data_IF_311428155254
#
_entry.id   IF_311428155254
#
_cell.length_a   1.000
_cell.length_b   1.000
_cell.length_c   1.000
_cell.angle_alpha   90.00
_cell.angle_beta   90.00
_cell.angle_gamma   90.00
#
_symmetry.space_group_name_H-M   'P 1'
#
loop_
_entity.id
_entity.type
_entity.pdbx_description
1 polymer ?
#
# COMPACT_ATOMS: atom_id res chain seq x y z
N UNK A 1 19.67 -22.56 -7.28
CA UNK A 1 19.46 -21.36 -6.03
C UNK A 1 19.72 -22.26 -4.99
N UNK A 2 21.80 -21.35 -5.19
CA UNK A 2 22.78 -22.51 -4.34
C UNK A 2 21.95 -22.28 -2.98
N UNK A 3 22.88 -22.76 -1.86
CA UNK A 3 22.66 -22.85 -0.32
C UNK A 3 22.85 -21.91 0.31
N UNK A 4 24.12 -21.01 0.40
CA UNK A 4 24.89 -20.12 0.25
C UNK A 4 23.17 -18.47 0.05
N UNK A 5 22.90 -18.67 -1.11
CA UNK A 5 21.69 -17.84 -1.13
C UNK A 5 20.02 -18.06 -0.38
N UNK A 6 19.89 -19.10 -0.42
CA UNK A 6 18.74 -19.45 0.58
C UNK A 6 19.16 -19.27 1.78
N UNK A 7 20.31 -19.31 2.18
CA UNK A 7 20.40 -19.06 3.77
C UNK A 7 20.54 -17.30 3.79
N UNK A 8 20.86 -16.77 2.74
CA UNK A 8 20.88 -15.24 2.61
C UNK A 8 19.32 -14.97 3.00
N UNK A 9 18.42 -15.33 1.77
CA UNK A 9 17.13 -14.55 2.12
C UNK A 9 16.67 -15.13 2.87
N UNK A 10 16.36 -16.61 3.95
CA UNK A 10 16.14 -16.67 4.82
C UNK A 10 17.04 -15.59 5.94
N UNK A 11 17.53 -14.86 6.29
CA UNK A 11 18.31 -13.98 7.24
C UNK A 11 17.87 -12.48 6.64
N UNK A 12 17.36 -12.08 5.78
CA UNK A 12 16.87 -10.85 5.24
C UNK A 12 15.45 -10.97 5.62
N UNK A 13 14.37 -12.43 5.43
CA UNK A 13 13.41 -11.97 5.78
C UNK A 13 13.08 -12.10 7.36
N UNK A 14 14.03 -12.98 7.87
CA UNK A 14 13.98 -12.86 9.01
C UNK A 14 14.51 -11.30 9.68
N UNK A 15 15.32 -10.91 9.31
CA UNK A 15 15.60 -9.49 9.57
C UNK A 15 14.45 -8.97 9.16
N UNK A 16 13.45 -8.52 8.26
CA UNK A 16 12.20 -7.91 8.11
C UNK A 16 11.13 -8.36 9.02
N UNK A 17 10.76 -9.49 9.25
CA UNK A 17 9.99 -9.88 10.55
C UNK A 17 10.18 -9.52 11.72
N UNK A 18 11.67 -9.75 12.24
CA UNK A 18 11.68 -8.57 13.37
C UNK A 18 11.53 -8.12 13.16
N UNK A 19 12.20 -6.75 12.43
CA UNK A 19 11.94 -5.08 12.08
C UNK A 19 10.17 -4.66 12.55
N UNK A 20 9.73 -6.05 11.79
CA UNK A 20 7.94 -5.38 11.55
C UNK A 20 7.33 -5.30 13.33
N UNK A 21 7.78 -6.69 13.73
CA UNK A 21 7.65 -6.86 15.56
C UNK A 21 7.82 -5.81 16.17
N UNK A 22 9.26 -5.66 16.01
CA UNK A 22 9.82 -4.33 16.98
C UNK A 22 9.05 -3.29 16.70
N UNK A 23 8.76 -2.90 15.53
CA UNK A 23 7.77 -1.54 15.41
C UNK A 23 6.67 -1.36 15.34
N UNK A 24 5.63 -2.88 15.74
CA UNK A 24 4.37 -3.14 16.08
C UNK A 24 4.85 -2.19 17.63
N UNK A 25 5.33 -3.05 18.44
CA UNK A 25 5.75 -2.94 20.20
C UNK A 25 6.03 -1.89 20.57
N UNK A 26 7.06 -1.16 19.68
CA UNK A 26 8.09 0.07 20.34
C UNK A 26 7.96 1.28 19.34
N UNK A 27 7.31 1.01 18.43
CA UNK A 27 7.64 2.17 17.57
C UNK A 27 9.01 2.55 16.81
N UNK A 28 8.66 3.54 15.87
CA UNK A 28 10.60 3.90 15.01
C UNK A 28 11.57 4.13 16.14
N UNK A 29 11.50 4.33 17.30
CA UNK A 29 12.23 4.37 17.94
C UNK A 29 13.05 3.52 18.43
N UNK A 30 12.22 2.49 18.70
CA UNK A 30 12.50 0.86 19.11
C UNK A 30 13.24 0.50 17.74
N UNK A 31 12.95 0.22 16.98
CA UNK A 31 13.58 -0.20 15.93
C UNK A 31 15.24 0.54 15.69
N UNK A 32 16.24 -0.35 16.28
CA UNK A 32 17.38 -0.41 16.22
C UNK A 32 17.99 -1.87 15.65
N UNK A 33 19.28 -1.66 15.08
CA UNK A 33 20.38 -2.69 14.17
C UNK A 33 20.51 -3.78 15.21
N UNK A 34 20.65 -3.31 16.52
CA UNK A 34 21.26 -4.01 17.43
C UNK A 34 20.10 -4.61 18.26
N UNK A 35 18.96 -4.23 18.17
CA UNK A 35 17.68 -5.50 18.88
C UNK A 35 17.25 -6.25 17.73
N UNK A 36 17.22 -5.55 16.28
CA UNK A 36 17.00 -6.53 15.63
C UNK A 36 17.61 -7.54 15.79
N UNK A 37 19.11 -7.72 15.82
CA UNK A 37 19.89 -8.55 15.88
C UNK A 37 19.90 -9.28 17.21
N UNK A 38 19.63 -8.77 17.80
CA UNK A 38 18.96 -9.78 19.38
C UNK A 38 17.79 -10.34 19.06
N UNK A 39 17.07 -9.88 18.57
CA UNK A 39 15.40 -10.65 18.37
C UNK A 39 15.93 -11.64 17.36
N UNK A 40 16.95 -11.92 16.79
CA UNK A 40 16.75 -13.19 15.54
C UNK A 40 18.05 -14.39 16.08
N UNK A 41 18.49 -13.81 17.28
CA UNK A 41 20.04 -14.91 17.62
C UNK A 41 21.35 -14.58 16.54
N UNK A 42 21.59 -13.05 16.17
CA UNK A 42 22.86 -12.69 15.55
C UNK A 42 23.33 -11.28 16.06
N UNK A 43 24.80 -11.01 15.65
CA UNK A 43 25.32 -9.74 15.88
C UNK A 43 24.82 -8.99 15.33
N UNK A 44 25.13 -7.21 15.91
CA UNK A 44 24.29 -6.32 15.26
C UNK A 44 25.80 -6.44 13.43
N UNK A 45 26.84 -6.38 13.72
CA UNK A 45 27.81 -6.60 12.71
C UNK A 45 27.41 -7.85 11.74
N UNK A 46 27.04 -8.55 12.22
CA UNK A 46 26.77 -9.61 10.75
C UNK A 46 25.48 -9.38 9.75
N UNK A 47 24.47 -8.35 10.53
CA UNK A 47 23.54 -7.48 9.90
C UNK A 47 23.63 -6.33 9.31
N UNK A 48 24.61 -5.48 9.34
CA UNK A 48 25.65 -4.63 8.71
C UNK A 48 26.03 -5.39 7.16
N UNK A 49 26.44 -6.08 6.93
CA UNK A 49 26.45 -7.04 5.60
C UNK A 49 25.07 -7.18 5.02
N UNK A 50 24.03 -7.07 5.48
CA UNK A 50 22.94 -6.98 4.38
C UNK A 50 22.12 -5.60 4.36
N UNK A 51 22.02 -5.05 5.55
CA UNK A 51 21.77 -3.76 5.81
C UNK A 51 22.80 -3.07 6.21
N UNK A 52 22.79 -1.47 5.57
CA UNK A 52 24.25 -0.68 5.85
C UNK A 52 23.67 -0.27 7.02
N UNK A 53 22.21 0.14 7.30
CA UNK A 53 21.86 1.28 8.22
C UNK A 53 20.59 1.04 8.62
N UNK A 54 19.52 0.99 9.36
CA UNK A 54 18.06 1.13 9.76
C UNK A 54 17.60 1.88 8.74
N UNK A 55 17.68 2.89 8.12
CA UNK A 55 17.01 3.30 7.50
C UNK A 55 17.13 2.45 5.83
N UNK A 56 17.71 1.64 5.74
CA UNK A 56 17.71 0.46 4.78
C UNK A 56 17.13 -0.45 4.66
N UNK A 57 16.92 -1.14 6.03
CA UNK A 57 16.02 -1.38 6.63
C UNK A 57 14.46 -1.11 6.53
N UNK A 58 14.44 -0.27 6.90
CA UNK A 58 13.38 0.70 6.50
C UNK A 58 12.44 0.77 5.38
N UNK A 59 13.55 1.42 4.25
CA UNK A 59 13.31 1.53 2.81
C UNK A 59 12.76 0.22 2.23
N UNK A 60 13.54 -1.10 3.03
CA UNK A 60 13.26 -1.88 2.37
C UNK A 60 11.67 -2.89 2.79
N UNK A 61 11.33 -2.60 4.13
CA UNK A 61 10.19 -2.57 4.73
C UNK A 61 9.21 -2.01 3.88
N UNK A 62 9.21 -0.92 3.43
CA UNK A 62 8.83 -0.26 2.50
C UNK A 62 8.39 -0.87 0.70
N UNK A 63 9.36 -1.32 0.58
CA UNK A 63 9.71 -1.75 -0.70
C UNK A 63 8.71 -3.44 -0.47
N UNK A 64 8.85 -3.78 0.65
CA UNK A 64 7.97 -5.13 0.51
C UNK A 64 6.21 -4.76 0.96
N UNK A 65 5.98 -4.26 1.38
CA UNK A 65 4.19 -3.57 1.70
C UNK A 65 4.12 -2.88 0.48
N UNK A 66 4.39 -2.46 -0.70
CA UNK A 66 4.18 -1.78 -1.62
C UNK A 66 3.94 -2.61 -2.84
N UNK A 67 5.24 -3.99 -2.92
CA UNK A 67 5.37 -5.60 -3.31
C UNK A 67 4.08 -6.24 -3.49
N UNK A 68 3.40 -6.10 -1.80
CA UNK A 68 2.57 -6.86 -1.43
C UNK A 68 1.28 -6.49 -1.96
N UNK A 69 1.06 -4.83 -1.39
CA UNK A 69 0.18 -4.30 -1.82
C UNK A 69 -0.61 -4.37 -3.46
N UNK A 70 0.48 -4.54 -4.29
CA UNK A 70 0.60 -4.14 -5.67
C UNK A 70 0.11 -5.47 -6.40
N UNK A 71 0.55 -6.84 -5.29
CA UNK A 71 0.21 -8.39 -5.17
C UNK A 71 -1.30 -8.50 -5.07
N UNK A 72 -1.71 -7.86 -4.07
CA UNK A 72 -3.29 -7.89 -3.82
C UNK A 72 -3.94 -7.24 -4.30
N UNK A 73 -3.26 -5.71 -5.37
CA UNK A 73 -4.34 -5.63 -5.90
C UNK A 73 -4.25 -6.21 -7.60
N UNK A 74 -3.25 -6.58 -7.95
CA UNK A 74 -3.43 -7.72 -8.88
C UNK A 74 -4.20 -9.18 -8.94
N UNK A 75 -4.10 -9.24 -7.72
CA UNK A 75 -5.17 -10.76 -7.34
C UNK A 75 -6.61 -10.11 -7.72
N UNK A 76 -6.81 -9.20 -6.94
CA UNK A 76 -8.27 -8.52 -7.12
C UNK A 76 -8.87 -8.03 -8.23
N UNK A 77 -7.80 -7.48 -9.27
CA UNK A 77 -8.43 -6.93 -10.78
C UNK A 77 -8.63 -8.82 -11.48
N UNK A 78 -7.27 -9.41 -11.16
CA UNK A 78 -7.78 -11.14 -11.49
C UNK A 78 -9.08 -11.23 -11.50
N UNK A 79 -9.70 -11.37 -10.38
CA UNK A 79 -10.54 -12.11 -9.94
C UNK A 79 -12.58 -11.19 -10.45
N UNK A 80 -11.85 -10.50 -10.72
CA UNK A 80 -13.03 -9.70 -11.84
C UNK A 80 -13.98 -10.35 -12.79
N UNK A 81 -15.26 -10.68 -12.27
CA UNK A 81 -16.39 -11.35 -13.44
C UNK A 81 -15.91 -10.55 -14.70
N UNK A 82 -16.46 -11.08 -16.07
CA UNK A 82 -16.54 -10.55 -17.20
C UNK A 82 -17.81 -9.95 -17.06
N UNK A 83 -17.56 -9.02 -18.14
CA UNK A 83 -19.14 -7.81 -18.32
C UNK A 83 -18.63 -7.37 -19.36
N UNK A 84 -19.41 -6.19 -19.57
CA UNK A 84 -19.19 -4.59 -20.60
C UNK A 84 -18.46 -4.15 -20.13
N UNK A 85 -17.48 -3.33 -21.03
CA UNK A 85 -16.09 -2.69 -20.55
C UNK A 85 -16.14 -1.81 -19.44
N UNK A 86 -17.72 -0.71 -19.84
CA UNK A 86 -17.62 0.42 -18.52
C UNK A 86 -17.79 -0.15 -17.37
N UNK A 87 -18.95 -1.68 -17.02
CA UNK A 87 -18.67 -2.00 -16.18
C UNK A 87 -17.59 -2.56 -15.27
N UNK A 88 -16.71 -3.34 -16.20
CA UNK A 88 -15.76 -3.64 -15.99
C UNK A 88 -14.38 -2.42 -15.50
N UNK A 89 -14.61 -1.22 -15.87
CA UNK A 89 -13.10 -0.59 -15.65
C UNK A 89 -13.80 0.36 -14.54
N UNK A 90 -14.87 0.09 -14.25
CA UNK A 90 -15.11 0.77 -12.83
C UNK A 90 -15.25 -0.18 -11.63
N UNK A 91 -15.53 -1.62 -11.95
CA UNK A 91 -15.31 -2.49 -11.08
C UNK A 91 -13.67 -2.65 -10.89
N UNK A 92 -12.65 -2.45 -11.74
CA UNK A 92 -11.29 -2.54 -11.60
C UNK A 92 -10.93 -0.97 -10.51
N UNK A 93 -11.27 0.54 -10.46
CA UNK A 93 -11.13 1.24 -9.97
C UNK A 93 -11.69 0.64 -8.65
N UNK A 94 -12.69 0.06 -8.11
CA UNK A 94 -13.34 0.18 -7.04
C UNK A 94 -12.32 -1.47 -6.28
N UNK A 95 -11.92 -2.37 -6.60
CA UNK A 95 -11.21 -3.23 -7.14
C UNK A 95 -9.91 -3.12 -6.42
N UNK A 96 -9.16 -1.69 -6.96
CA UNK A 96 -7.87 -1.16 -6.06
C UNK A 96 -8.68 -0.35 -5.20
N UNK A 97 -9.32 0.34 -4.43
CA UNK A 97 -9.69 0.38 -3.68
C UNK A 97 -9.78 -0.46 -2.16
N UNK A 98 -10.35 -1.72 -2.68
CA UNK A 98 -11.31 -2.67 -1.78
C UNK A 98 -9.59 -3.34 -1.41
N UNK A 99 -8.96 -3.87 -2.06
CA UNK A 99 -7.52 -4.15 -2.30
C UNK A 99 -6.87 -3.29 -0.78
N UNK A 100 -6.89 -1.85 -1.27
CA UNK A 100 -6.12 -0.78 -0.78
C UNK A 100 -6.52 -1.00 0.97
N UNK A 101 -7.93 -1.10 1.33
CA UNK A 101 -8.57 -0.97 2.43
C UNK A 101 -8.59 -2.41 3.17
N UNK A 102 -8.41 -3.15 2.25
CA UNK A 102 -8.64 -4.76 3.22
C UNK A 102 -6.90 -5.24 3.70
N UNK A 103 -5.95 -4.67 2.65
CA UNK A 103 -4.23 -4.90 3.13
C UNK A 103 -4.11 -4.13 4.41
N UNK A 104 -4.80 -2.74 4.50
CA UNK A 104 -4.49 -2.15 5.30
C UNK A 104 -5.30 -2.92 6.99
N UNK A 105 -6.25 -3.00 6.47
CA UNK A 105 -6.77 -4.10 8.01
C UNK A 105 -6.35 -5.22 8.45
N UNK A 106 -6.13 -5.88 7.43
CA UNK A 106 -4.89 -7.17 7.49
C UNK A 106 -3.66 -6.98 8.34
N UNK A 107 -2.88 -5.50 7.75
CA UNK A 107 -1.56 -5.46 7.58
C UNK A 107 -1.28 -4.18 8.95
N UNK A 108 -1.89 -3.70 9.64
CA UNK A 108 -1.93 -2.52 10.46
C UNK A 108 -1.07 -2.32 10.88
N UNK A 109 0.12 -2.73 11.29
CA UNK A 109 1.58 -2.44 11.42
C UNK A 109 2.52 -1.69 10.22
N UNK A 110 2.81 -2.98 9.62
CA UNK A 110 3.29 -2.59 7.86
C UNK A 110 1.87 -1.30 7.24
N UNK A 111 1.33 -0.63 7.27
CA UNK A 111 0.26 0.08 6.75
C UNK A 111 0.57 1.28 7.18
N UNK A 112 0.87 1.52 9.06
CA UNK A 112 1.37 2.35 9.77
C UNK A 112 2.82 2.98 9.42
N UNK A 113 3.79 2.20 9.16
CA UNK A 113 4.67 1.99 8.56
C UNK A 113 5.21 3.11 7.35
N UNK A 114 4.62 2.19 6.65
CA UNK A 114 4.18 2.90 5.11
C UNK A 114 3.69 4.30 4.84
N UNK A 115 2.43 4.24 5.58
CA UNK A 115 2.12 6.05 6.13
C UNK A 115 3.21 6.81 6.75
N UNK A 116 4.06 6.89 7.68
CA UNK A 116 5.07 7.69 8.26
C UNK A 116 5.97 7.48 7.69
N UNK A 117 6.92 6.66 6.57
CA UNK A 117 7.32 6.95 5.50
C UNK A 117 7.20 7.75 4.29
N UNK A 118 5.82 7.56 3.60
CA UNK A 118 5.55 9.22 2.74
C UNK A 118 5.41 10.19 3.11
N UNK A 119 5.46 10.36 4.69
CA UNK A 119 5.76 11.72 5.19
C UNK A 119 6.76 12.11 5.80
N UNK A 120 8.16 11.24 5.36
CA UNK A 120 9.20 11.17 5.99
C UNK A 120 10.08 11.59 4.50
N UNK A 121 11.09 12.72 4.32
CA UNK A 121 11.49 13.26 2.99
C UNK A 121 12.88 12.19 2.98
N UNK A 122 13.30 11.90 4.21
CA UNK A 122 14.51 11.43 3.87
C UNK A 122 14.02 9.60 3.06
N UNK A 123 13.02 8.80 3.50
CA UNK A 123 13.10 7.82 2.82
C UNK A 123 13.06 7.57 1.07
N UNK A 124 12.13 9.15 0.70
CA UNK A 124 12.85 8.93 -0.85
C UNK A 124 13.77 9.84 -1.22
N UNK A 125 14.60 10.73 -0.46
CA UNK A 125 15.87 11.36 -0.54
C UNK A 125 17.17 11.16 -0.03
N UNK A 126 17.09 9.98 0.38
CA UNK A 126 18.33 9.13 1.19
C UNK A 126 18.63 7.83 0.67
N UNK A 127 19.84 7.45 -0.04
CA UNK A 127 20.69 6.73 -0.05
C UNK A 127 20.77 5.36 -1.47
N UNK A 128 21.34 4.78 -2.14
CA UNK A 128 21.44 4.02 -2.70
C UNK A 128 19.91 2.58 -2.91
N UNK A 129 19.31 2.73 -2.12
CA UNK A 129 18.00 2.43 -2.05
C UNK A 129 16.83 2.45 -2.77
N UNK A 130 17.09 3.61 -2.52
CA UNK A 130 15.86 4.57 -3.43
C UNK A 130 15.39 3.92 -4.85
N UNK A 131 16.25 3.13 -5.50
CA UNK A 131 15.81 3.14 -6.44
C UNK A 131 14.41 1.74 -6.73
N UNK A 132 14.83 1.14 -6.12
CA UNK A 132 14.28 -0.55 -6.19
C UNK A 132 13.05 -0.24 -5.31
N UNK A 133 13.38 0.67 -4.27
CA UNK A 133 12.05 0.95 -3.38
C UNK A 133 11.17 2.09 -4.33
N UNK A 134 11.38 3.17 -5.06
CA UNK A 134 10.72 4.09 -5.91
C UNK A 134 10.20 3.23 -7.44
N UNK A 135 10.92 1.74 -7.72
CA UNK A 135 10.39 1.51 -8.88
C UNK A 135 9.36 0.25 -8.18
N UNK A 136 8.97 0.19 -7.06
CA UNK A 136 8.03 -0.26 -6.47
C UNK A 136 6.59 0.38 -6.50
N UNK A 137 6.61 1.19 -5.92
CA UNK A 137 5.70 2.76 -6.08
C UNK A 137 5.52 2.72 -7.33
N UNK A 138 6.38 2.94 -8.06
CA UNK A 138 5.99 3.34 -9.69
C UNK A 138 5.46 2.44 -10.72
N UNK A 139 5.91 1.28 -9.71
CA UNK A 139 4.80 0.32 -10.84
C UNK A 139 3.42 0.05 -10.15
N UNK A 140 3.16 0.06 -8.68
CA UNK A 140 1.88 0.22 -8.52
C UNK A 140 1.27 1.30 -8.97
N UNK A 141 1.60 2.60 -8.55
CA UNK A 141 1.08 3.77 -9.77
C UNK A 141 0.60 3.78 -10.95
N UNK A 142 1.41 2.76 -11.91
CA UNK A 142 1.41 2.10 -12.98
C UNK A 142 0.00 1.86 -13.29
N UNK A 143 0.02 0.41 -12.38
CA UNK A 143 -1.34 -0.33 -12.47
C UNK A 143 -2.47 0.09 -12.13
N UNK A 144 -2.37 1.07 -10.90
CA UNK A 144 -3.36 1.80 -10.73
C UNK A 144 -4.14 3.08 -11.84
N UNK A 145 -3.31 4.06 -12.51
CA UNK A 145 -3.05 4.89 -13.63
C UNK A 145 -3.64 4.54 -14.57
N UNK A 146 -3.19 2.76 -14.87
CA UNK A 146 -3.87 1.95 -16.03
C UNK A 146 -5.51 2.37 -16.09
N UNK A 147 -5.51 1.59 -15.06
CA UNK A 147 -6.95 1.03 -14.57
C UNK A 147 -7.81 2.88 -14.88
N UNK A 148 -7.30 3.78 -14.01
CA UNK A 148 -7.89 5.36 -14.28
C UNK A 148 -7.65 5.61 -16.00
N UNK A 149 -7.19 4.86 -16.88
CA UNK A 149 -7.01 5.52 -18.36
C UNK A 149 -7.67 4.40 -18.81
N UNK A 150 -8.31 3.40 -18.40
CA UNK A 150 -9.15 2.49 -18.99
C UNK A 150 -10.29 3.10 -18.28
N UNK A 151 -10.63 3.48 -17.31
CA UNK A 151 -11.74 4.20 -17.23
C UNK A 151 -12.41 5.30 -17.94
N UNK A 152 -11.57 6.28 -18.55
CA UNK A 152 -11.58 7.29 -19.25
C UNK A 152 -12.23 6.84 -20.44
N UNK A 153 -11.17 5.79 -21.10
CA UNK A 153 -11.49 4.99 -22.80
C UNK A 153 -12.38 4.72 -22.80
N UNK A 154 -13.24 4.19 -21.72
CA UNK A 154 -14.76 3.21 -21.77
C UNK A 154 -15.73 4.62 -21.63
N UNK A 155 -15.48 5.86 -21.57
CA UNK A 155 -16.52 6.52 -21.40
C UNK A 155 -17.22 6.95 -19.81
N UNK A 156 -16.44 6.21 -18.90
CA UNK A 156 -17.16 6.02 -17.21
C UNK A 156 -16.50 7.54 -16.78
N UNK A 157 -15.17 7.48 -16.62
CA UNK A 157 -15.36 8.65 -16.55
C UNK A 157 -14.95 9.61 -17.49
N UNK A 158 -15.14 10.89 -17.42
CA UNK A 158 -14.88 12.05 -17.99
C UNK A 158 -13.43 11.93 -18.95
N UNK A 159 -13.15 12.76 -20.22
CA UNK A 159 -12.28 12.86 -20.90
C UNK A 159 -11.40 14.24 -20.57
N UNK A 160 -11.77 14.29 -19.55
CA UNK A 160 -10.69 16.04 -18.93
C UNK A 160 -10.38 15.31 -17.51
N UNK A 161 -10.39 13.88 -17.38
CA UNK A 161 -10.03 13.94 -15.92
C UNK A 161 -8.38 13.10 -16.19
N UNK A 162 -7.08 13.51 -15.71
CA UNK A 162 -5.93 12.83 -16.00
C UNK A 162 -5.46 11.80 -15.55
N UNK A 163 -4.97 10.73 -15.68
CA UNK A 163 -5.12 9.82 -15.23
C UNK A 163 -3.82 9.72 -14.15
N UNK A 164 -2.82 10.49 -14.03
CA UNK A 164 -2.04 10.85 -13.38
C UNK A 164 -2.58 11.04 -11.56
N UNK A 165 -2.89 12.87 -11.84
CA UNK A 165 -3.48 13.13 -11.16
C UNK A 165 -4.42 12.74 -10.05
N UNK A 166 -5.55 12.25 -10.93
CA UNK A 166 -6.67 11.29 -10.56
C UNK A 166 -6.26 10.27 -9.64
N UNK A 167 -4.69 9.29 -9.87
CA UNK A 167 -4.11 7.85 -9.40
C UNK A 167 -3.81 8.81 -7.92
N UNK A 168 -2.99 9.51 -7.89
CA UNK A 168 -2.66 10.57 -6.84
C UNK A 168 -3.64 10.98 -5.82
N UNK A 169 -4.89 11.49 -6.55
CA UNK A 169 -5.87 12.21 -5.55
C UNK A 169 -6.79 10.84 -4.85
N UNK A 170 -7.05 9.47 -5.60
CA UNK A 170 -7.61 8.47 -5.23
C UNK A 170 -6.25 7.89 -4.51
N UNK A 171 -5.19 7.65 -4.25
CA UNK A 171 -4.45 7.09 -2.81
C UNK A 171 -4.56 7.78 -1.78
N UNK A 172 -4.61 9.07 -2.10
CA UNK A 172 -4.38 10.07 -0.88
C UNK A 172 -5.97 10.33 -0.05
N UNK A 173 -6.38 9.73 -1.13
CA UNK A 173 -8.50 10.16 -0.77
C UNK A 173 -8.47 8.71 0.02
N UNK A 174 -7.56 7.45 -0.02
CA UNK A 174 -7.67 6.37 0.76
C UNK A 174 -7.13 6.51 1.88
N UNK A 175 -6.07 7.28 1.70
CA UNK A 175 -4.88 7.17 3.13
C UNK A 175 -5.81 7.85 4.53
N UNK A 176 -6.07 8.99 3.62
CA UNK A 176 -6.72 9.61 4.99
C UNK A 176 -7.54 9.30 6.27
N UNK A 177 -8.85 8.40 5.58
CA UNK A 177 -9.92 8.11 6.80
C UNK A 177 -9.13 6.59 7.51
N UNK A 178 -8.47 6.37 6.74
CA UNK A 178 -7.32 4.71 7.27
C UNK A 178 -6.63 5.43 7.98
N UNK A 179 -5.92 6.66 7.97
CA UNK A 179 -5.05 7.14 9.10
C UNK A 179 -5.72 7.96 10.37
N UNK A 180 -6.59 8.50 10.14
CA UNK A 180 -7.61 8.91 11.11
C UNK A 180 -8.02 7.48 11.96
N UNK A 181 -8.39 6.50 11.20
CA UNK A 181 -8.45 5.27 12.24
C UNK A 181 -7.85 5.23 13.69
N UNK A 182 -6.52 5.90 13.62
CA UNK A 182 -5.62 6.04 15.36
C UNK A 182 -6.64 6.89 16.47
N UNK A 183 -7.94 7.77 15.62
CA UNK A 183 -8.26 8.30 16.21
C UNK A 183 -9.47 7.88 17.11
N UNK A 184 -10.16 6.97 16.11
CA UNK A 184 -11.56 5.81 16.26
C UNK A 184 -11.12 5.18 17.30
N UNK A 185 -9.71 4.45 17.83
CA UNK A 185 -9.27 3.41 18.49
C UNK A 185 -9.16 4.60 20.27
N UNK A 186 -8.79 6.10 20.30
CA UNK A 186 -9.17 7.06 21.20
C UNK A 186 -10.51 7.10 21.52
N UNK A 187 -11.32 7.50 20.60
CA UNK A 187 -13.05 8.00 20.60
C UNK A 187 -14.05 6.95 20.19
N UNK A 188 -14.05 6.24 20.91
CA UNK A 188 -14.92 4.75 19.63
C UNK A 188 -16.03 5.52 19.14
N UNK A 189 -16.35 5.15 18.46
CA UNK A 189 -17.52 5.91 17.64
C UNK A 189 -17.76 6.74 16.92
N UNK A 190 -16.18 7.83 16.87
CA UNK A 190 -16.14 8.52 16.19
C UNK A 190 -16.42 8.98 14.54
N UNK A 191 -15.42 7.57 14.08
CA UNK A 191 -15.90 7.29 12.59
C UNK A 191 -15.20 5.76 12.19
N UNK A 192 -16.14 5.43 11.44
CA UNK A 192 -15.65 3.60 10.57
C UNK A 192 -14.63 4.12 9.28
N UNK A 193 -12.99 4.04 9.99
CA UNK A 193 -12.62 3.99 8.65
C UNK A 193 -12.19 4.00 7.47
N UNK A 194 -12.62 2.26 7.53
CA UNK A 194 -13.17 1.87 6.06
C UNK A 194 -14.60 2.46 5.29
N UNK A 195 -15.30 2.48 6.08
CA UNK A 195 -16.21 3.46 5.49
C UNK A 195 -16.67 4.27 5.35
N UNK A 196 -15.50 5.43 5.88
CA UNK A 196 -15.05 6.26 5.19
C UNK A 196 -13.82 6.74 4.14
N UNK A 197 -12.90 5.46 3.94
CA UNK A 197 -12.44 5.63 2.78
C UNK A 197 -13.14 4.81 1.58
N UNK A 198 -14.04 4.16 1.69
CA UNK A 198 -15.15 3.81 0.63
C UNK A 198 -15.78 5.04 0.15
N UNK A 199 -16.46 5.87 1.07
CA UNK A 199 -17.24 6.82 1.07
C UNK A 199 -16.82 8.17 -0.20
N UNK A 200 -15.21 8.14 0.30
CA UNK A 200 -14.51 9.64 -0.09
C UNK A 200 -14.33 8.86 -1.70
N UNK A 201 -13.70 7.58 -1.68
CA UNK A 201 -13.59 6.97 -3.09
C UNK A 201 -14.50 6.88 -3.99
N UNK A 202 -15.74 6.50 -3.79
CA UNK A 202 -16.76 6.74 -4.38
C UNK A 202 -17.60 8.79 -4.78
N UNK A 203 -17.16 9.08 -3.46
CA UNK A 203 -17.20 10.87 -4.29
C UNK A 203 -16.03 11.05 -5.14
N UNK A 204 -15.34 10.50 -5.47
CA UNK A 204 -14.27 11.20 -5.90
C UNK A 204 -14.60 10.23 -7.26
N UNK A 205 -15.00 8.93 -7.48
CA UNK A 205 -15.28 8.35 -8.59
C UNK A 205 -16.59 9.01 -9.57
N UNK A 206 -17.69 9.37 -8.70
CA UNK A 206 -18.66 10.26 -9.31
C UNK A 206 -18.25 11.91 -9.70
N UNK A 207 -17.44 12.44 -8.79
CA UNK A 207 -17.02 13.41 -9.00
C UNK A 207 -16.03 13.65 -10.29
N UNK A 208 -15.81 12.35 -10.80
CA UNK A 208 -14.99 12.32 -12.47
C UNK A 208 -16.00 11.98 -13.30
N UNK A 209 -17.10 11.55 -12.94
CA UNK A 209 -18.36 11.15 -14.42
C UNK A 209 -18.97 10.37 -14.23
N UNK A 210 -18.25 9.28 -13.16
CA UNK A 210 -18.76 7.83 -13.14
C UNK A 210 -20.15 7.80 -12.14
N UNK A 211 -21.31 6.78 -12.78
CA UNK A 211 -22.93 6.92 -12.74
C UNK A 211 -22.93 6.34 -11.23
N UNK A 212 -23.47 7.09 -10.21
CA UNK A 212 -23.54 6.46 -8.78
C UNK A 212 -23.99 5.32 -8.35
N UNK A 213 -25.05 4.58 -9.52
CA UNK A 213 -25.56 3.35 -9.44
C UNK A 213 -24.69 2.55 -9.70
N UNK A 214 -24.29 2.95 -11.07
CA UNK A 214 -23.09 1.91 -11.25
C UNK A 214 -21.77 1.69 -10.28
N UNK A 215 -21.46 2.86 -9.84
CA UNK A 215 -20.29 2.61 -8.48
C UNK A 215 -20.88 1.43 -7.48
N UNK A 216 -21.97 1.89 -7.08
CA UNK A 216 -22.87 1.31 -5.58
C UNK A 216 -22.92 -0.30 -6.65
N UNK A 217 -23.40 -0.72 -7.45
CA UNK A 217 -23.32 -2.07 -8.35
C UNK A 217 -21.90 -2.34 -8.15
N UNK A 218 -21.28 -1.75 -8.48
CA UNK A 218 -19.23 -2.17 -8.75
C UNK A 218 -19.17 -3.04 -6.96
N UNK A 219 -19.46 -1.75 -6.27
CA UNK A 219 -18.91 -2.46 -4.61
C UNK A 219 -19.87 -4.01 -4.67
N UNK A 220 -20.98 -4.05 -4.56
CA UNK A 220 -21.63 -4.97 -4.94
C UNK A 220 -21.19 -6.33 -4.63
N UNK A 221 -20.90 -5.92 -6.61
CA UNK A 221 -20.00 -7.47 -6.80
C UNK A 221 -18.73 -7.58 -6.30
N UNK A 222 -17.96 -7.45 -5.26
CA UNK A 222 -16.92 -7.31 -4.43
C UNK A 222 -16.62 -7.75 -3.00
N UNK A 223 -18.12 -7.82 -3.00
CA UNK A 223 -18.53 -8.58 -1.20
C UNK A 223 -18.48 -9.84 -1.33
#
# INVERSE_FOLDING_TARGET
MSTRQKRRERLESDILEASTALLAEHGLEGLTVARIAKAIDYTPGALYRYYPSKDAIIAELHRAFVGDLLIAVEQRLADLPSGPREQLALAALVACSEAYITYARVHPTRFRLFAVALADPRTFVGAEHTTTTLAAYMALYATVSGRVQEAVQAGVLRADVEPGQATLAFVLALQGPLQAGKLAARVPGLLDAEALARTVTDTLLVGWGADPGSVVTARSALR
#
